data_IF_665526048137
#
_entry.id   IF_665526048137
#
_cell.length_a   1.000
_cell.length_b   1.000
_cell.length_c   1.000
_cell.angle_alpha   90.00
_cell.angle_beta   90.00
_cell.angle_gamma   90.00
#
_symmetry.space_group_name_H-M   'P 1'
#
loop_
_entity.id
_entity.type
_entity.pdbx_description
1 polymer ?
#
# COMPACT_ATOMS: atom_id res chain seq x y z
N UNK A 1 26.60 1.68 12.27
CA UNK A 1 25.36 2.27 11.99
C UNK A 1 25.41 3.05 13.08
N UNK A 2 24.88 4.09 13.64
CA UNK A 2 24.78 4.96 14.79
C UNK A 2 23.08 4.96 14.75
N UNK A 3 22.23 5.09 15.41
CA UNK A 3 20.95 5.03 16.21
C UNK A 3 20.21 6.10 15.42
N UNK A 4 21.02 7.35 15.30
CA UNK A 4 20.23 8.38 14.74
C UNK A 4 20.47 8.35 12.67
N UNK A 5 21.35 7.34 12.48
CA UNK A 5 21.39 7.19 11.01
C UNK A 5 19.81 6.08 10.68
N UNK A 6 20.12 4.87 11.65
CA UNK A 6 19.10 3.91 11.14
C UNK A 6 17.04 4.69 11.45
N UNK A 7 17.31 5.64 12.91
CA UNK A 7 16.28 6.77 12.59
C UNK A 7 16.02 7.23 11.73
N UNK A 8 16.66 8.11 10.65
CA UNK A 8 16.98 8.75 9.72
C UNK A 8 16.28 7.94 8.02
N UNK A 9 17.08 6.89 8.60
CA UNK A 9 16.56 5.44 7.07
C UNK A 9 15.28 5.32 7.34
N UNK A 10 14.65 5.00 8.77
CA UNK A 10 13.60 4.68 8.83
C UNK A 10 12.63 5.71 8.33
N UNK A 11 12.70 6.09 8.73
CA UNK A 11 11.86 7.73 8.02
C UNK A 11 11.45 8.13 6.86
N UNK A 12 13.04 8.33 6.35
CA UNK A 12 13.27 8.04 5.23
C UNK A 12 11.94 7.23 4.42
N UNK A 13 12.29 5.90 4.54
CA UNK A 13 11.64 5.17 3.85
C UNK A 13 9.87 4.88 4.06
N UNK A 14 9.43 5.14 5.26
CA UNK A 14 8.44 5.66 5.39
C UNK A 14 7.80 6.48 4.91
N UNK A 15 8.57 7.78 4.59
CA UNK A 15 8.16 8.89 3.87
C UNK A 15 7.88 8.61 2.50
N UNK A 16 8.50 7.79 2.22
CA UNK A 16 8.80 7.05 0.66
C UNK A 16 7.54 6.62 0.58
N UNK A 17 7.16 5.27 1.38
CA UNK A 17 5.63 4.71 1.72
C UNK A 17 4.52 5.92 1.31
N UNK A 18 4.22 6.19 2.31
CA UNK A 18 3.19 7.21 2.55
C UNK A 18 3.22 8.13 0.83
N UNK A 19 4.36 8.36 -0.23
CA UNK A 19 4.01 8.68 -1.50
C UNK A 19 3.34 7.69 -2.37
N UNK A 20 3.76 6.65 -2.21
CA UNK A 20 4.37 4.99 -2.76
C UNK A 20 2.61 4.78 -2.85
N UNK A 21 1.94 4.75 -1.87
CA UNK A 21 0.60 4.55 -1.53
C UNK A 21 -0.36 5.30 -0.87
N UNK A 22 -1.46 5.93 -1.78
CA UNK A 22 -2.37 7.29 -1.22
C UNK A 22 -3.50 7.14 -1.23
N UNK A 23 -4.50 7.45 -0.57
CA UNK A 23 -6.40 7.17 -0.80
C UNK A 23 -6.35 8.28 -0.73
N UNK A 24 -7.33 8.48 -2.05
CA UNK A 24 -7.66 9.69 -3.20
C UNK A 24 -9.29 9.35 -3.83
N UNK A 25 -9.83 10.14 -3.59
CA UNK A 25 -11.09 9.93 -3.70
C UNK A 25 -11.69 8.67 -4.62
N UNK A 26 -12.04 7.87 -3.27
CA UNK A 26 -12.75 6.67 -3.42
C UNK A 26 -11.42 5.55 -3.90
N UNK A 27 -9.98 5.82 -4.24
CA UNK A 27 -9.55 4.89 -4.52
C UNK A 27 -8.13 4.97 -3.46
N UNK A 28 -7.54 3.74 -3.40
CA UNK A 28 -5.98 3.34 -3.33
C UNK A 28 -5.33 3.64 -4.68
N UNK A 29 -4.39 4.17 -4.22
CA UNK A 29 -3.20 4.90 -5.71
C UNK A 29 -2.41 4.18 -5.13
N UNK A 30 -1.56 4.07 -5.65
CA UNK A 30 0.17 2.62 -5.92
C UNK A 30 1.03 3.66 -6.82
N UNK A 31 1.85 4.05 -7.00
CA UNK A 31 2.19 4.78 -7.77
C UNK A 31 3.52 4.21 -7.28
N UNK A 32 4.47 3.56 -7.94
CA UNK A 32 5.75 2.77 -8.12
C UNK A 32 7.04 4.08 -8.72
N UNK A 33 6.82 4.85 -8.70
CA UNK A 33 8.11 5.84 -9.41
C UNK A 33 7.32 6.98 -8.37
N UNK A 34 7.29 7.79 -7.49
CA UNK A 34 6.53 8.72 -6.88
C UNK A 34 6.92 10.45 -7.78
N UNK A 35 7.79 10.34 -8.39
CA UNK A 35 8.49 11.47 -9.28
C UNK A 35 7.76 11.41 -10.25
N UNK A 36 6.78 10.24 -11.12
CA UNK A 36 6.02 10.20 -12.25
C UNK A 36 4.87 9.70 -11.94
N UNK A 37 3.43 10.91 -12.18
CA UNK A 37 1.89 10.71 -11.62
C UNK A 37 1.60 10.02 -12.90
N UNK A 38 2.54 9.69 -14.06
CA UNK A 38 1.27 8.89 -15.47
C UNK A 38 1.85 7.41 -15.14
N UNK A 39 1.99 7.18 -13.92
CA UNK A 39 2.22 5.91 -13.55
C UNK A 39 1.30 5.45 -12.63
N UNK A 40 0.02 6.10 -11.97
CA UNK A 40 -0.45 5.44 -10.93
C UNK A 40 -1.35 4.59 -11.42
N UNK A 41 -1.25 3.67 -10.31
CA UNK A 41 -2.24 2.48 -10.48
C UNK A 41 -3.71 2.71 -9.53
N UNK A 42 -4.70 2.85 -10.41
CA UNK A 42 -5.40 3.09 -8.97
C UNK A 42 -6.40 2.15 -8.87
N UNK A 43 -7.14 1.65 -7.58
CA UNK A 43 -7.39 0.48 -7.39
C UNK A 43 -8.99 1.37 -6.51
N UNK A 44 -10.07 1.43 -7.02
CA UNK A 44 -11.30 1.72 -6.34
C UNK A 44 -11.75 0.78 -5.09
N UNK A 45 -11.68 2.06 -3.55
CA UNK A 45 -12.58 0.88 -2.43
C UNK A 45 -13.27 0.19 -2.90
N UNK A 46 -14.59 -0.05 -3.49
CA UNK A 46 -15.35 -1.05 -3.48
C UNK A 46 -15.28 -1.99 -4.34
N UNK A 47 -13.78 -2.22 -4.72
CA UNK A 47 -13.14 -3.23 -5.61
C UNK A 47 -12.10 -4.03 -3.96
N UNK A 48 -12.30 -3.49 -3.29
CA UNK A 48 -11.73 -3.98 -2.10
C UNK A 48 -12.00 -4.05 -0.76
N UNK A 49 -13.98 -4.33 -1.01
CA UNK A 49 -14.52 -3.81 0.33
C UNK A 49 -14.90 -5.19 1.02
N UNK A 50 -14.47 -6.43 0.29
CA UNK A 50 -14.67 -7.70 1.25
C UNK A 50 -13.46 -8.67 1.40
N UNK A 51 -12.95 -9.43 2.64
CA UNK A 51 -11.90 -10.25 2.41
C UNK A 51 -11.11 -11.08 1.05
N UNK A 52 -12.37 -11.92 0.40
CA UNK A 52 -12.13 -11.96 -1.12
C UNK A 52 -12.02 -11.20 -1.69
N UNK A 53 -12.52 -10.10 -2.02
CA UNK A 53 -11.97 -8.50 -2.92
C UNK A 53 -10.48 -8.16 -2.91
N UNK A 54 -10.38 -7.98 -1.63
CA UNK A 54 -9.52 -7.82 -1.59
C UNK A 54 -8.45 -8.76 -1.61
N UNK A 55 -8.22 -9.89 -0.98
CA UNK A 55 -7.09 -11.44 -1.45
C UNK A 55 -7.28 -11.51 -3.03
N UNK A 56 -7.85 -11.08 -4.37
CA UNK A 56 -8.29 -10.84 -4.67
C UNK A 56 -7.17 -9.99 -5.88
N UNK A 57 -7.42 -8.41 -4.93
CA UNK A 57 -6.60 -7.96 -5.16
C UNK A 57 -4.80 -7.72 -4.99
N UNK A 58 -4.86 -8.54 -3.92
CA UNK A 58 -3.42 -8.90 -3.35
C UNK A 58 -2.82 -9.70 -4.13
N UNK A 59 -3.50 -11.21 -4.79
CA UNK A 59 -2.54 -11.81 -5.85
C UNK A 59 -2.42 -11.22 -7.02
N UNK A 60 -3.28 -10.37 -8.00
CA UNK A 60 -3.08 -9.51 -8.71
C UNK A 60 -1.48 -8.44 -8.74
N UNK A 61 -1.65 -8.20 -7.49
CA UNK A 61 -0.61 -7.44 -7.53
C UNK A 61 1.03 -7.62 -7.09
N UNK A 62 0.79 -9.00 -6.64
CA UNK A 62 2.65 -9.84 -6.60
C UNK A 62 2.26 -9.92 -7.31
N UNK A 63 1.98 -9.97 -8.83
CA UNK A 63 2.17 -10.28 -9.49
C UNK A 63 3.11 -9.00 -10.74
N UNK A 64 3.10 -8.01 -10.07
CA UNK A 64 3.66 -6.73 -10.79
C UNK A 64 4.94 -6.82 -10.42
N UNK A 65 5.87 -6.69 -10.91
CA UNK A 65 7.50 -6.75 -10.87
C UNK A 65 8.30 -5.40 -9.64
N UNK A 66 7.28 -4.31 -10.33
CA UNK A 66 7.44 -2.68 -9.44
C UNK A 66 7.15 -2.82 -8.42
N UNK A 67 5.79 -3.78 -7.81
CA UNK A 67 5.76 -3.65 -6.67
C UNK A 67 6.27 -4.74 -5.47
N UNK A 68 6.59 -3.55 -3.86
CA UNK A 68 7.49 -4.51 -3.04
C UNK A 68 6.37 -4.59 -1.73
N UNK A 69 7.43 -5.43 -1.14
CA UNK A 69 6.08 -6.00 0.19
C UNK A 69 5.43 -4.90 1.27
N UNK A 70 6.28 -3.71 0.86
CA UNK A 70 5.88 -2.57 1.96
C UNK A 70 4.79 -2.17 1.62
N UNK A 71 4.86 -2.02 -0.35
CA UNK A 71 3.57 -1.42 -0.59
C UNK A 71 2.27 -1.91 -0.49
N UNK A 72 2.21 -3.66 -0.70
CA UNK A 72 1.46 -4.83 -0.44
C UNK A 72 1.02 -4.69 1.24
N UNK A 73 1.83 -4.65 2.40
CA UNK A 73 1.35 -4.23 3.60
C UNK A 73 0.84 -3.26 3.75
N UNK A 74 1.24 -1.60 3.09
CA UNK A 74 0.20 -0.72 2.70
C UNK A 74 -0.85 -0.55 2.79
N UNK A 75 -1.03 -1.12 1.20
CA UNK A 75 -2.27 -1.50 0.59
C UNK A 75 -3.37 -2.04 1.33
N UNK A 76 -2.65 -3.54 1.87
CA UNK A 76 -4.23 -3.88 2.75
C UNK A 76 -3.64 -3.01 4.16
N UNK A 77 -3.42 -2.47 5.05
CA UNK A 77 -3.70 -2.23 6.12
C UNK A 77 -4.78 -0.49 5.49
N UNK A 78 -4.90 0.07 4.17
CA UNK A 78 -5.56 1.19 3.96
C UNK A 78 -6.33 0.50 3.59
N UNK A 79 -6.72 -0.43 3.06
CA UNK A 79 -8.05 -1.02 2.15
C UNK A 79 -8.71 -1.78 3.37
N UNK A 80 -8.43 -1.98 4.34
CA UNK A 80 -9.20 -2.90 5.52
C UNK A 80 -9.13 -1.49 6.56
N UNK A 81 -8.74 -0.36 6.33
CA UNK A 81 -8.97 0.76 7.61
C UNK A 81 -10.26 1.18 6.55
N UNK A 82 -10.26 1.54 5.58
CA UNK A 82 -11.49 2.39 4.74
C UNK A 82 -12.87 1.49 4.65
N UNK A 83 -12.55 0.20 4.65
CA UNK A 83 -13.61 -0.65 4.35
C UNK A 83 -14.18 -1.56 5.43
N UNK A 84 -13.45 -1.32 6.85
CA UNK A 84 -13.84 -1.70 7.79
C UNK A 84 -13.98 -3.18 7.84
N UNK A 85 -12.78 -3.43 7.34
CA UNK A 85 -12.29 -5.10 7.08
C UNK A 85 -11.59 -5.67 8.21
N UNK A 86 -12.06 -6.07 9.09
CA UNK A 86 -11.37 -6.78 10.55
C UNK A 86 -10.38 -8.06 9.76
N UNK A 87 -9.38 -8.04 9.95
CA UNK A 87 -8.17 -8.78 9.65
C UNK A 87 -7.59 -9.42 11.24
N UNK A 88 -7.93 -10.28 11.31
CA UNK A 88 -7.50 -11.14 12.92
C UNK A 88 -6.12 -11.25 12.81
N UNK A 89 -5.31 -10.42 13.08
CA UNK A 89 -3.89 -11.05 13.02
C UNK A 89 -3.58 -11.64 14.09
N UNK A 90 -3.82 -13.25 14.08
CA UNK A 90 -3.02 -13.67 15.04
C UNK A 90 -1.38 -13.90 14.43
N UNK A 91 -0.90 -13.12 15.42
CA UNK A 91 0.86 -13.81 14.85
C UNK A 91 1.56 -13.84 16.31
#
# INVERSE_FOLDING_TARGET
>A
MEFWEVAEEARAQRDLLDKQVQVKEGHIVLNATPENEMADYNIALSRCDTPAKLLGWIRHLTEKTWLTLDMVDRFISEACRENNIDIQHDV
#
